data_IF_571571053266
#
_entry.id   IF_571571053266
#
_cell.length_a   1.000
_cell.length_b   1.000
_cell.length_c   1.000
_cell.angle_alpha   90.00
_cell.angle_beta   90.00
_cell.angle_gamma   90.00
#
_symmetry.space_group_name_H-M   'P 1'
#
loop_
_entity.id
_entity.type
_entity.pdbx_description
1 polymer ?
#
# COMPACT_ATOMS: atom_id res chain seq x y z
N UNK A 1 -25.58 5.07 -46.44
CA UNK A 1 -24.96 4.23 -47.34
C UNK A 1 -24.27 3.60 -46.11
N UNK A 2 -24.26 2.02 -45.62
CA UNK A 2 -24.17 1.59 -45.26
C UNK A 2 -23.01 0.72 -45.21
N UNK A 3 -21.71 0.82 -44.62
CA UNK A 3 -20.60 0.06 -44.98
C UNK A 3 -20.39 -1.24 -44.17
N UNK A 4 -20.22 -2.27 -44.40
CA UNK A 4 -19.96 -3.72 -43.73
C UNK A 4 -18.57 -4.34 -44.20
N UNK A 5 -17.57 -4.04 -42.74
CA UNK A 5 -16.77 -4.51 -42.68
C UNK A 5 -16.62 -6.07 -42.01
N UNK A 6 -16.57 -6.66 -42.80
CA UNK A 6 -15.86 -8.46 -42.86
C UNK A 6 -15.05 -9.01 -42.07
N UNK A 7 -14.88 -8.95 -41.21
CA UNK A 7 -13.62 -9.73 -40.47
C UNK A 7 -13.54 -10.99 -40.99
N UNK A 8 -12.54 -11.46 -41.57
CA UNK A 8 -12.09 -13.09 -42.01
C UNK A 8 -11.21 -13.21 -40.35
N UNK A 9 -11.78 -13.89 -39.60
CA UNK A 9 -10.67 -14.97 -38.56
C UNK A 9 -9.84 -15.62 -38.98
N UNK A 10 -8.91 -15.88 -39.11
CA UNK A 10 -8.15 -17.20 -39.36
C UNK A 10 -7.85 -17.40 -38.23
N UNK A 11 -8.16 -19.18 -37.72
CA UNK A 11 -7.89 -19.72 -37.12
C UNK A 11 -6.15 -20.38 -37.14
N UNK A 12 -5.64 -20.15 -37.02
CA UNK A 12 -3.82 -20.77 -36.59
C UNK A 12 -3.77 -21.43 -35.56
N UNK A 13 -4.38 -22.65 -35.52
CA UNK A 13 -4.14 -24.07 -34.96
C UNK A 13 -2.57 -24.36 -34.08
N UNK A 14 -1.95 -23.79 -33.34
CA UNK A 14 -0.37 -23.99 -32.93
C UNK A 14 -0.42 -25.07 -32.29
N UNK A 15 -0.03 -26.31 -33.17
CA UNK A 15 0.03 -27.00 -31.86
C UNK A 15 1.23 -26.87 -30.95
N UNK A 16 0.38 -27.10 -29.36
CA UNK A 16 1.52 -26.62 -28.30
C UNK A 16 2.32 -27.78 -28.33
N UNK A 17 3.84 -28.00 -28.35
CA UNK A 17 4.82 -29.19 -27.76
C UNK A 17 4.68 -29.42 -26.37
N UNK A 18 4.24 -30.99 -26.45
CA UNK A 18 3.97 -30.97 -24.94
C UNK A 18 5.37 -31.14 -24.06
N UNK A 19 4.83 -29.97 -23.23
CA UNK A 19 5.99 -29.48 -22.01
C UNK A 19 6.40 -30.64 -21.40
N UNK A 20 7.84 -31.24 -20.57
CA UNK A 20 8.77 -31.99 -20.44
C UNK A 20 8.30 -31.38 -18.45
N UNK A 21 8.37 -32.40 -18.07
CA UNK A 21 8.60 -32.38 -16.34
C UNK A 21 9.00 -31.49 -15.54
N UNK A 22 10.44 -31.11 -16.67
CA UNK A 22 11.87 -29.54 -16.27
C UNK A 22 10.72 -28.37 -16.27
N UNK A 23 10.34 -28.31 -17.81
CA UNK A 23 9.55 -27.40 -18.25
C UNK A 23 8.37 -26.37 -16.89
N UNK A 24 7.43 -27.74 -16.52
CA UNK A 24 6.52 -27.67 -15.33
C UNK A 24 7.03 -26.93 -14.40
N UNK A 25 8.47 -27.49 -13.81
CA UNK A 25 8.83 -26.63 -12.38
C UNK A 25 9.43 -25.23 -12.66
N UNK A 26 9.68 -25.17 -13.87
CA UNK A 26 10.61 -23.70 -14.04
C UNK A 26 9.04 -22.47 -14.71
N UNK A 27 8.06 -23.45 -15.03
CA UNK A 27 6.92 -22.68 -15.10
C UNK A 27 6.08 -22.12 -13.91
N UNK A 28 5.95 -23.15 -12.94
CA UNK A 28 5.24 -23.36 -11.71
C UNK A 28 6.40 -21.89 -11.08
N UNK A 29 7.72 -22.25 -10.82
CA UNK A 29 8.78 -21.20 -10.60
C UNK A 29 8.57 -19.46 -10.58
N UNK A 30 8.59 -19.47 -11.85
CA UNK A 30 8.08 -18.25 -12.50
C UNK A 30 6.72 -17.72 -12.56
N UNK A 31 5.76 -18.87 -12.27
CA UNK A 31 4.18 -18.39 -12.04
C UNK A 31 4.14 -17.69 -10.12
N UNK A 32 5.26 -18.32 -9.47
CA UNK A 32 5.25 -17.88 -8.33
C UNK A 32 6.27 -16.44 -7.87
N UNK A 33 7.10 -16.51 -9.24
CA UNK A 33 7.55 -15.05 -9.06
C UNK A 33 6.76 -13.66 -9.45
N UNK A 34 5.77 -14.02 -10.48
CA UNK A 34 5.06 -13.14 -11.35
C UNK A 34 3.91 -12.52 -10.11
N UNK A 35 4.10 -11.17 -10.43
CA UNK A 35 3.31 -9.94 -9.83
C UNK A 35 1.39 -10.28 -10.16
N UNK A 36 0.37 -10.25 -9.01
CA UNK A 36 -0.61 -10.26 -9.39
C UNK A 36 -1.33 -9.02 -9.85
N UNK A 37 -2.05 -9.33 -11.11
CA UNK A 37 -2.33 -8.20 -12.18
C UNK A 37 -3.94 -8.26 -12.33
N UNK A 38 -4.52 -8.91 -12.24
CA UNK A 38 -6.15 -9.20 -12.32
C UNK A 38 -7.08 -8.27 -12.22
N UNK A 39 -6.79 -7.67 -10.99
CA UNK A 39 -7.68 -6.17 -10.62
C UNK A 39 -7.09 -5.39 -10.61
N UNK A 40 -6.35 -4.83 -11.72
CA UNK A 40 -6.18 -3.50 -11.86
C UNK A 40 -4.64 -3.06 -10.77
N UNK A 41 -4.38 -3.74 -9.90
CA UNK A 41 -3.03 -3.13 -9.74
C UNK A 41 -1.98 -2.86 -10.52
N UNK A 42 -1.05 -1.80 -10.06
CA UNK A 42 -0.05 -1.71 -10.94
C UNK A 42 0.90 -2.70 -10.30
N UNK A 43 1.93 -3.50 -10.83
CA UNK A 43 3.09 -3.87 -10.76
C UNK A 43 3.95 -2.78 -9.36
N UNK A 44 4.60 -3.69 -8.41
CA UNK A 44 5.47 -3.49 -7.98
C UNK A 44 6.30 -2.66 -8.41
N UNK A 45 7.27 -2.72 -9.37
CA UNK A 45 8.11 -2.39 -10.12
C UNK A 45 7.87 -1.02 -10.74
N UNK A 46 6.30 -1.25 -11.07
CA UNK A 46 5.90 0.58 -11.57
C UNK A 46 5.47 1.25 -10.48
N UNK A 47 5.46 1.07 -9.15
CA UNK A 47 4.71 1.81 -8.13
C UNK A 47 6.17 2.27 -7.29
N UNK A 48 7.31 1.13 -7.54
CA UNK A 48 8.39 1.55 -7.07
C UNK A 48 8.81 2.47 -7.45
N UNK A 49 9.77 2.24 -9.03
CA UNK A 49 10.50 3.03 -10.30
C UNK A 49 9.57 4.37 -10.01
N UNK A 50 8.46 4.62 -10.77
CA UNK A 50 7.72 6.25 -9.80
C UNK A 50 8.17 6.74 -8.82
N UNK A 51 8.38 6.56 -7.80
CA UNK A 51 9.10 7.25 -6.69
C UNK A 51 10.54 6.98 -6.33
N UNK A 52 10.86 6.34 -7.39
CA UNK A 52 12.67 5.97 -7.43
C UNK A 52 13.37 7.54 -8.41
N UNK A 53 11.96 7.81 -9.00
CA UNK A 53 12.06 9.21 -10.38
C UNK A 53 11.91 9.90 -9.35
N UNK A 54 11.40 10.19 -8.51
CA UNK A 54 11.37 11.67 -7.14
C UNK A 54 12.77 11.78 -6.45
N UNK A 55 13.74 10.39 -6.55
CA UNK A 55 14.86 10.98 -6.12
C UNK A 55 15.78 11.78 -6.86
N UNK A 56 15.60 11.16 -8.04
CA UNK A 56 16.18 11.56 -8.97
C UNK A 56 16.13 13.08 -9.76
N UNK A 57 15.23 13.47 -9.37
CA UNK A 57 14.17 14.71 -10.33
C UNK A 57 13.92 15.72 -9.17
N UNK A 58 13.37 15.37 -8.17
CA UNK A 58 13.20 16.61 -6.94
C UNK A 58 14.30 16.32 -5.76
N UNK A 59 15.43 15.12 -5.64
CA UNK A 59 15.87 15.17 -4.66
C UNK A 59 15.46 14.37 -3.48
N UNK A 60 14.34 13.63 -3.69
CA UNK A 60 13.96 13.16 -2.51
C UNK A 60 14.67 12.03 -1.82
N UNK A 61 15.16 11.93 -0.75
CA UNK A 61 15.75 10.43 -0.05
C UNK A 61 14.73 9.30 -0.19
N UNK A 62 15.50 8.41 -0.62
CA UNK A 62 14.52 6.66 -0.56
C UNK A 62 15.18 6.11 0.77
N UNK A 63 14.57 5.52 1.21
CA UNK A 63 15.29 4.37 2.42
C UNK A 63 14.39 3.12 2.69
N UNK A 64 15.49 1.67 2.48
CA UNK A 64 14.48 0.66 2.71
C UNK A 64 14.67 0.08 4.28
N UNK A 65 13.45 -0.18 4.57
CA UNK A 65 13.08 -0.43 5.84
C UNK A 65 13.38 -1.27 6.36
N UNK A 66 12.56 -2.89 5.31
CA UNK A 66 13.15 -4.31 5.45
C UNK A 66 13.14 -4.77 3.85
N UNK A 67 14.01 -5.73 3.73
CA UNK A 67 14.22 -6.69 2.77
C UNK A 67 13.71 -8.10 2.93
N UNK A 68 13.00 -8.53 2.69
CA UNK A 68 12.92 -9.95 2.45
C UNK A 68 14.00 -10.57 2.02
N UNK A 69 14.32 -11.58 3.06
CA UNK A 69 15.52 -12.16 2.30
C UNK A 69 15.02 -13.31 1.76
N UNK A 70 13.85 -14.09 1.66
CA UNK A 70 13.00 -15.16 0.87
C UNK A 70 12.60 -14.85 0.09
N UNK A 71 12.76 -13.53 -0.48
CA UNK A 71 11.94 -12.98 -1.86
C UNK A 71 12.94 -12.29 -2.41
N UNK A 72 14.26 -11.84 -2.66
CA UNK A 72 15.22 -11.27 -3.47
C UNK A 72 14.32 -10.43 -4.22
N UNK A 73 14.85 -8.98 -4.42
CA UNK A 73 13.64 -7.94 -5.30
C UNK A 73 12.47 -7.19 -4.52
N UNK A 74 11.95 -8.00 -3.07
CA UNK A 74 11.15 -7.16 -2.46
C UNK A 74 11.67 -6.82 -0.99
N UNK A 75 10.98 -5.30 -1.36
CA UNK A 75 11.62 -4.90 -0.11
C UNK A 75 10.47 -3.59 0.70
N UNK A 76 10.37 -3.25 1.64
CA UNK A 76 9.46 -2.10 2.37
C UNK A 76 10.28 -0.88 2.09
N UNK A 77 9.86 0.31 1.12
CA UNK A 77 10.86 1.09 1.01
C UNK A 77 9.79 2.53 1.08
N UNK A 78 10.82 3.49 1.44
CA UNK A 78 9.99 4.87 2.05
C UNK A 78 10.45 6.02 1.53
N UNK A 79 9.90 7.09 0.88
CA UNK A 79 10.65 8.33 0.45
C UNK A 79 10.31 9.73 1.34
N UNK A 80 11.03 10.57 1.13
CA UNK A 80 10.87 11.60 1.93
C UNK A 80 11.47 13.03 1.48
N UNK A 81 10.79 14.02 1.35
CA UNK A 81 11.00 15.61 0.91
C UNK A 81 13.00 15.74 1.60
N UNK A 82 13.61 16.30 0.80
CA UNK A 82 14.32 17.02 1.69
C UNK A 82 14.24 18.12 2.83
N UNK A 83 13.11 18.96 3.02
CA UNK A 83 12.60 19.55 3.70
C UNK A 83 12.21 18.85 5.03
N UNK A 84 12.27 19.38 6.24
CA UNK A 84 12.18 18.94 7.52
C UNK A 84 11.59 19.23 8.37
N UNK A 85 10.33 18.94 9.54
CA UNK A 85 9.47 19.76 10.21
C UNK A 85 8.16 19.17 10.11
N UNK A 86 7.25 19.62 10.94
CA UNK A 86 5.77 19.12 10.80
C UNK A 86 5.29 18.83 9.74
N UNK A 87 4.97 17.54 9.79
CA UNK A 87 5.10 16.43 8.08
C UNK A 87 3.78 15.91 7.93
N UNK A 88 3.59 16.00 6.44
CA UNK A 88 2.26 14.55 6.13
C UNK A 88 3.14 13.50 5.67
N UNK A 89 2.49 12.35 6.96
CA UNK A 89 3.06 10.97 6.22
C UNK A 89 1.56 10.21 5.92
N UNK A 90 2.02 9.16 4.59
CA UNK A 90 1.04 8.85 3.68
C UNK A 90 1.97 7.62 3.91
N UNK A 91 0.58 6.66 4.16
CA UNK A 91 1.09 4.87 4.05
C UNK A 91 -0.45 4.30 3.46
N UNK A 92 0.13 3.39 2.83
CA UNK A 92 -0.68 2.41 1.91
C UNK A 92 -0.37 0.71 1.79
N UNK A 93 -1.62 0.24 1.52
CA UNK A 93 -0.83 -1.09 1.32
C UNK A 93 -0.85 -1.99 2.49
N UNK A 94 -0.78 -1.89 3.75
CA UNK A 94 -0.49 -2.93 5.00
C UNK A 94 -1.45 -4.14 4.53
N UNK A 95 -2.30 -4.29 3.83
CA UNK A 95 -2.79 -5.16 3.21
C UNK A 95 -2.54 -5.86 2.06
N UNK A 96 -2.26 -6.09 1.33
CA UNK A 96 -1.80 -6.56 0.06
C UNK A 96 -3.02 -6.89 -1.08
N UNK A 97 -3.93 -7.13 -0.84
CA UNK A 97 -5.26 -7.22 -1.66
C UNK A 97 -5.94 -5.56 -1.91
N UNK A 98 -5.64 -4.65 -1.25
CA UNK A 98 -5.80 -3.65 -1.05
C UNK A 98 -5.05 -2.54 -2.48
N UNK A 99 -5.63 -3.11 -3.57
CA UNK A 99 -4.85 -2.15 -4.37
C UNK A 99 -4.83 -0.64 -5.08
N UNK A 100 -6.02 0.20 -4.54
CA UNK A 100 -6.34 1.62 -4.96
C UNK A 100 -5.97 2.59 -4.35
N UNK A 101 -5.08 2.17 -2.44
CA UNK A 101 -4.32 2.80 -1.71
C UNK A 101 -3.00 3.49 -2.44
N UNK A 102 -2.38 1.76 -3.15
CA UNK A 102 -0.95 2.24 -3.72
C UNK A 102 -1.12 2.90 -5.11
N UNK A 103 -1.84 2.60 -5.85
CA UNK A 103 -2.68 3.09 -7.14
C UNK A 103 -2.40 4.63 -7.07
N UNK A 104 -3.86 5.07 -6.41
CA UNK A 104 -3.81 6.05 -6.06
C UNK A 104 -2.80 7.55 -5.69
N UNK A 105 -1.92 6.75 -4.83
CA UNK A 105 -0.83 7.32 -4.28
C UNK A 105 0.72 7.54 -5.23
N UNK A 106 0.90 6.64 -6.50
CA UNK A 106 1.51 5.89 -7.75
C UNK A 106 0.68 7.22 -8.46
N UNK A 107 -0.57 7.45 -8.62
CA UNK A 107 -0.93 8.47 -9.55
C UNK A 107 -1.22 10.18 -9.58
N UNK A 108 -0.61 10.11 -8.71
CA UNK A 108 -0.85 11.36 -7.96
C UNK A 108 0.74 11.85 -7.27
N UNK A 109 1.72 11.45 -7.42
CA UNK A 109 3.12 12.10 -7.58
C UNK A 109 3.29 13.16 -8.12
N UNK A 110 2.61 14.24 -8.96
CA UNK A 110 2.90 15.57 -9.43
C UNK A 110 2.24 16.46 -8.20
N UNK A 111 1.19 16.01 -7.85
CA UNK A 111 0.25 17.07 -6.42
C UNK A 111 1.14 16.41 -5.39
N UNK A 112 2.05 15.69 -5.04
CA UNK A 112 3.18 15.51 -3.67
C UNK A 112 4.36 16.20 -4.24
N UNK A 113 4.53 16.45 -5.29
CA UNK A 113 5.64 16.98 -5.74
C UNK A 113 5.37 18.51 -5.53
N UNK A 114 3.65 19.50 -6.60
CA UNK A 114 3.83 20.48 -5.91
C UNK A 114 3.91 20.83 -4.35
N UNK A 115 3.29 20.12 -3.57
CA UNK A 115 3.10 20.03 -2.13
C UNK A 115 5.04 20.30 -1.54
N UNK A 116 5.61 19.64 -1.56
CA UNK A 116 7.05 19.62 -1.45
C UNK A 116 7.78 20.76 -2.03
N UNK A 117 7.12 21.13 -3.20
CA UNK A 117 7.98 22.36 -4.01
C UNK A 117 7.72 23.49 -3.21
N UNK A 118 6.28 23.68 -2.75
CA UNK A 118 6.03 24.41 -1.82
C UNK A 118 6.26 24.50 -0.19
N UNK A 119 7.63 23.77 -0.08
CA UNK A 119 8.14 23.57 1.06
C UNK A 119 7.36 22.24 2.33
N UNK A 120 6.49 21.28 1.86
CA UNK A 120 5.77 20.84 3.14
C UNK A 120 6.72 19.94 2.91
N UNK A 121 7.33 19.11 4.58
CA UNK A 121 7.50 17.96 4.39
C UNK A 121 6.79 16.55 4.37
N UNK A 122 7.46 16.39 3.84
CA UNK A 122 6.57 14.95 3.53
C UNK A 122 7.14 13.30 3.60
N UNK A 123 6.82 12.41 4.25
CA UNK A 123 7.07 10.72 4.02
C UNK A 123 5.89 10.03 3.20
N UNK A 124 6.58 9.28 2.69
CA UNK A 124 5.48 8.21 1.78
C UNK A 124 6.36 7.09 2.15
N UNK A 125 5.13 6.21 2.56
CA UNK A 125 5.81 4.52 2.41
C UNK A 125 4.35 4.04 1.45
N UNK A 126 4.29 4.06 -0.14
CA UNK A 126 3.41 3.39 -0.68
C UNK A 126 3.23 1.97 -0.43
N UNK A 127 3.92 1.30 0.23
CA UNK A 127 3.84 -0.12 -0.06
C UNK A 127 4.22 -0.49 1.12
N UNK A 128 3.43 -0.97 2.71
CA UNK A 128 3.90 -1.50 3.65
C UNK A 128 3.68 -2.97 3.68
N UNK A 129 3.44 -3.50 2.62
CA UNK A 129 3.31 -5.11 2.92
C UNK A 129 3.58 -5.34 1.59
N UNK A 130 4.78 -5.54 0.51
CA UNK A 130 5.05 -5.51 -0.64
C UNK A 130 4.83 -6.93 -1.08
N UNK A 131 5.07 -7.86 -0.11
CA UNK A 131 5.06 -9.01 -0.27
C UNK A 131 3.49 -10.18 -0.68
N UNK A 132 2.81 -9.09 -0.09
CA UNK A 132 1.30 -9.88 0.17
C UNK A 132 0.35 -9.25 -1.19
N UNK A 133 1.34 -8.06 -1.24
CA UNK A 133 0.85 -7.07 -2.56
C UNK A 133 0.82 -7.76 -3.75
N UNK A 134 2.16 -8.23 -4.02
CA UNK A 134 2.40 -8.90 -5.24
C UNK A 134 1.30 -10.21 -5.27
N UNK A 135 1.18 -11.05 -4.27
CA UNK A 135 0.51 -12.19 -4.44
C UNK A 135 -1.32 -11.80 -4.04
N UNK A 136 -1.40 -10.90 -4.09
CA UNK A 136 -2.83 -10.85 -3.81
C UNK A 136 -3.70 -11.57 -2.09
N UNK A 137 -2.54 -11.18 -1.28
CA UNK A 137 -2.75 -11.66 0.18
C UNK A 137 -3.01 -10.71 0.72
N UNK A 138 -3.63 -11.24 2.14
CA UNK A 138 -3.91 -9.66 3.61
C UNK A 138 -2.79 -9.54 4.13
N UNK A 139 -2.10 -10.67 4.21
CA UNK A 139 -0.73 -10.68 5.37
C UNK A 139 0.27 -11.16 4.64
N UNK A 140 1.25 -10.50 5.33
CA UNK A 140 2.78 -11.26 4.29
C UNK A 140 3.09 -12.76 5.09
N UNK A 141 2.74 -13.03 5.74
CA UNK A 141 3.01 -14.32 6.72
C UNK A 141 1.75 -15.59 5.98
N UNK A 142 0.73 -15.35 5.87
CA UNK A 142 -0.72 -16.02 5.11
C UNK A 142 -1.07 -16.00 3.99
N UNK A 143 -0.65 -16.97 3.24
CA UNK A 143 -1.19 -16.90 1.77
C UNK A 143 -2.87 -16.88 1.04
N UNK A 144 -3.44 -16.29 1.89
CA UNK A 144 -5.27 -15.99 2.47
C UNK A 144 -5.21 -14.73 2.27
N UNK A 145 -6.63 -14.45 1.41
CA UNK A 145 -7.19 -13.10 0.93
C UNK A 145 -8.14 -12.38 2.17
N UNK A 146 -8.73 -14.11 2.59
CA UNK A 146 -9.95 -13.61 3.79
C UNK A 146 -9.40 -13.18 4.98
N UNK A 147 -9.65 -12.64 5.27
CA UNK A 147 -9.44 -12.09 6.99
C UNK A 147 -9.69 -13.22 7.76
N UNK A 148 -11.48 -13.05 7.72
CA UNK A 148 -12.28 -14.44 8.51
C UNK A 148 -10.89 -15.74 8.73
N UNK A 149 -10.33 -16.40 7.62
CA UNK A 149 -9.44 -17.83 7.43
C UNK A 149 -7.86 -17.42 8.11
N UNK A 150 -7.84 -16.78 8.07
CA UNK A 150 -6.42 -16.32 8.52
C UNK A 150 -5.60 -16.20 10.07
N UNK A 151 -4.86 -17.21 10.53
CA UNK A 151 -3.42 -16.12 11.44
C UNK A 151 -2.53 -15.68 11.53
N UNK A 152 -3.17 -14.72 10.34
CA UNK A 152 -1.94 -13.65 9.65
C UNK A 152 -1.99 -12.46 11.10
N UNK A 153 -0.62 -11.96 10.40
CA UNK A 153 -0.57 -10.81 10.99
C UNK A 153 -0.46 -9.73 9.91
N UNK A 154 -1.15 -8.26 10.36
CA UNK A 154 -1.06 -6.81 9.84
C UNK A 154 0.53 -6.45 9.63
N UNK A 155 0.90 -5.60 9.00
CA UNK A 155 2.74 -5.01 8.86
C UNK A 155 2.46 -4.01 9.84
N UNK A 156 1.06 -3.55 10.05
CA UNK A 156 0.81 -2.48 10.78
C UNK A 156 0.52 -2.73 12.43
N UNK A 157 0.42 -3.75 12.80
CA UNK A 157 0.08 -4.14 14.49
C UNK A 157 0.82 -4.19 14.97
N UNK A 158 1.71 -2.65 15.10
CA UNK A 158 2.72 -2.25 15.94
C UNK A 158 2.53 -1.91 17.55
N UNK A 159 1.32 -2.42 17.90
CA UNK A 159 1.00 -2.46 19.35
C UNK A 159 1.55 -3.54 19.91
N UNK A 160 1.93 -4.47 19.10
CA UNK A 160 2.70 -5.70 19.52
C UNK A 160 4.24 -5.57 20.60
N UNK A 161 5.07 -4.10 19.64
CA UNK A 161 5.95 -3.68 20.07
C UNK A 161 5.92 -2.38 20.75
N UNK A 162 5.00 -2.17 21.13
CA UNK A 162 4.64 -0.51 21.54
C UNK A 162 4.66 -0.95 23.05
N UNK A 163 5.74 -0.25 24.28
CA UNK A 163 4.89 -0.31 25.44
C UNK A 163 3.56 0.39 25.94
N UNK A 164 2.98 -0.30 26.89
CA UNK A 164 1.47 0.12 27.12
C UNK A 164 1.68 1.80 27.27
N UNK A 165 0.49 2.14 26.06
CA UNK A 165 0.91 3.33 26.36
C UNK A 165 -0.30 4.31 27.21
N UNK A 166 -1.06 3.63 27.74
CA UNK A 166 -2.74 3.15 28.53
C UNK A 166 -2.47 2.00 28.98
N UNK A 167 -2.99 2.48 30.22
CA UNK A 167 -3.17 1.22 30.99
C UNK A 167 -4.38 0.34 30.79
N UNK A 168 -4.56 0.22 29.44
CA UNK A 168 -6.09 -0.31 29.54
C UNK A 168 -5.44 -1.51 28.18
N UNK A 169 -4.83 -0.82 27.19
CA UNK A 169 -4.47 -1.91 25.92
C UNK A 169 -2.50 -2.43 26.07
N UNK A 170 -2.78 -4.05 26.77
CA UNK A 170 -2.02 -5.19 26.65
C UNK A 170 -1.89 -5.00 24.76
N UNK A 171 -0.54 -5.67 24.69
CA UNK A 171 -0.36 -6.00 23.40
C UNK A 171 -0.63 -7.59 23.39
N UNK A 172 -1.48 -7.66 22.45
CA UNK A 172 -2.06 -9.34 22.38
C UNK A 172 -1.07 -9.84 22.22
N UNK A 173 -0.38 -10.70 23.35
CA UNK A 173 0.62 -11.66 23.73
C UNK A 173 0.92 -13.10 22.81
N UNK A 174 -0.45 -13.42 22.24
CA UNK A 174 -0.78 -14.79 21.40
C UNK A 174 -0.13 -14.59 19.87
N UNK A 175 0.47 -13.12 19.82
CA UNK A 175 0.61 -13.10 18.35
C UNK A 175 2.10 -12.27 18.35
N UNK A 176 3.10 -13.04 17.62
CA UNK A 176 4.13 -12.46 17.79
C UNK A 176 4.02 -11.53 16.55
N UNK A 177 4.57 -10.29 15.83
CA UNK A 177 4.50 -9.82 14.99
C UNK A 177 5.90 -10.14 13.87
N UNK A 178 5.93 -10.11 12.67
CA UNK A 178 6.89 -10.25 12.05
C UNK A 178 7.68 -9.20 12.18
N UNK A 179 9.40 -9.59 11.43
CA UNK A 179 10.26 -8.96 11.73
C UNK A 179 10.35 -7.80 10.58
N UNK A 180 9.41 -7.54 9.86
CA UNK A 180 9.10 -6.44 8.47
C UNK A 180 8.32 -5.25 9.63
N UNK A 181 6.87 -5.85 10.56
CA UNK A 181 6.26 -4.87 11.38
C UNK A 181 7.37 -4.28 12.67
N UNK A 182 8.15 -4.88 12.78
CA UNK A 182 9.02 -4.20 13.77
C UNK A 182 10.13 -3.39 13.64
N UNK A 183 10.40 -3.63 11.55
CA UNK A 183 11.51 -2.96 11.30
C UNK A 183 10.62 -1.40 10.54
N UNK A 184 9.72 -1.28 10.24
CA UNK A 184 8.30 -0.30 10.12
C UNK A 184 8.23 0.18 11.74
N UNK A 185 7.86 -0.17 12.51
CA UNK A 185 7.87 0.58 13.22
C UNK A 185 9.00 1.61 14.35
N UNK A 186 10.41 0.89 14.29
CA UNK A 186 11.31 1.35 14.16
C UNK A 186 12.12 2.26 13.64
N UNK A 187 11.38 2.19 11.80
CA UNK A 187 11.48 3.21 11.07
C UNK A 187 10.83 4.80 11.53
N UNK A 188 9.56 4.35 11.69
CA UNK A 188 8.77 5.66 12.06
C UNK A 188 8.82 5.99 13.30
N UNK A 189 9.21 5.14 14.49
CA UNK A 189 9.88 5.90 15.99
C UNK A 189 11.33 6.63 15.43
N UNK A 190 11.86 6.46 14.90
CA UNK A 190 13.00 7.05 14.64
C UNK A 190 12.78 8.01 13.54
N UNK A 191 12.24 7.98 12.45
CA UNK A 191 12.22 8.80 11.38
C UNK A 191 11.12 10.24 12.13
N UNK A 192 10.49 9.93 13.02
CA UNK A 192 9.08 10.99 13.45
C UNK A 192 9.91 11.85 14.37
N UNK A 193 11.48 11.47 14.98
CA UNK A 193 12.30 12.80 15.46
C UNK A 193 12.82 13.55 14.44
N UNK A 194 12.28 13.86 12.62
CA UNK A 194 13.24 14.37 11.90
C UNK A 194 11.73 15.07 11.68
N UNK A 195 10.91 14.45 10.80
CA UNK A 195 9.61 14.65 10.44
C UNK A 195 8.12 14.26 11.37
N UNK A 196 8.36 15.24 12.53
CA UNK A 196 6.95 14.83 13.34
C UNK A 196 5.58 14.81 12.71
N UNK A 197 4.79 14.00 12.94
CA UNK A 197 3.89 13.78 12.03
C UNK A 197 2.82 14.71 12.75
N UNK A 198 2.40 15.83 11.44
CA UNK A 198 1.16 16.62 11.45
C UNK A 198 -0.05 16.46 11.30
N UNK A 199 -0.01 15.39 9.95
CA UNK A 199 -0.61 14.76 9.50
C UNK A 199 -0.67 12.88 9.23
N UNK A 200 -1.63 12.37 9.23
CA UNK A 200 -1.09 11.22 8.86
C UNK A 200 -2.34 10.47 8.16
N UNK A 201 -2.12 9.77 6.55
CA UNK A 201 -3.22 9.23 5.96
C UNK A 201 -2.81 7.94 5.67
N UNK A 202 -3.79 7.06 6.27
CA UNK A 202 -3.31 5.69 5.81
C UNK A 202 -4.22 4.56 5.06
N UNK A 203 -4.34 4.87 3.63
CA UNK A 203 -5.28 4.44 2.48
C UNK A 203 -5.21 3.26 2.76
N UNK A 204 -6.64 2.64 2.91
CA UNK A 204 -7.51 1.26 2.81
C UNK A 204 -8.17 1.21 1.68
N UNK A 205 -8.29 0.20 0.90
CA UNK A 205 -9.91 -0.21 0.19
C UNK A 205 -10.16 -1.53 0.75
N UNK A 206 -11.59 -1.67 1.21
CA UNK A 206 -12.60 -2.91 1.92
C UNK A 206 -13.60 -2.84 0.86
N UNK A 207 -14.76 -3.85 1.67
CA UNK A 207 -15.51 -4.64 0.32
C UNK A 207 -16.98 -4.13 1.23
N UNK A 208 -17.15 -3.80 2.18
CA UNK A 208 -17.87 -2.77 3.31
C UNK A 208 -18.61 -1.84 2.49
N UNK A 209 -18.10 -1.24 1.44
CA UNK A 209 -19.16 -0.20 0.52
C UNK A 209 -18.84 -0.36 -0.90
N UNK A 210 -19.95 -1.16 -1.90
CA UNK A 210 -19.46 -1.25 -3.14
C UNK A 210 -19.85 0.26 -3.97
N UNK A 211 -20.36 1.37 -2.89
CA UNK A 211 -20.94 2.45 -3.70
C UNK A 211 -20.17 4.04 -3.10
N UNK A 212 -19.28 3.87 -2.38
CA UNK A 212 -18.51 4.97 -1.79
C UNK A 212 -17.43 4.48 -0.83
N UNK A 213 -16.52 5.84 -0.40
CA UNK A 213 -15.52 5.68 0.63
C UNK A 213 -16.28 5.83 1.81
N UNK A 214 -15.09 5.84 2.99
CA UNK A 214 -15.53 6.21 4.31
C UNK A 214 -14.09 6.54 4.71
N UNK A 215 -14.32 7.36 5.92
CA UNK A 215 -13.61 8.09 6.90
C UNK A 215 -13.21 7.63 7.94
N UNK A 216 -12.25 6.93 8.41
CA UNK A 216 -12.10 6.51 10.06
C UNK A 216 -10.96 7.49 10.39
N UNK A 217 -11.53 8.59 11.52
CA UNK A 217 -10.77 9.70 11.76
C UNK A 217 -10.43 9.44 13.54
N UNK A 218 -9.02 9.57 13.62
CA UNK A 218 -8.44 9.08 14.69
C UNK A 218 -7.85 10.28 15.74
N UNK A 219 -7.87 10.63 16.81
CA UNK A 219 -7.41 11.41 17.95
C UNK A 219 -8.13 11.64 18.74
N UNK A 220 -8.11 12.47 20.15
CA UNK A 220 -8.68 13.31 21.03
C UNK A 220 -10.40 13.13 21.15
N UNK A 221 -10.46 13.32 20.07
CA UNK A 221 -12.25 13.88 19.61
C UNK A 221 -12.21 13.32 18.12
N UNK A 222 -12.36 12.32 17.53
CA UNK A 222 -12.39 11.82 16.26
C UNK A 222 -13.43 12.52 15.44
N UNK A 223 -14.54 12.53 16.37
CA UNK A 223 -15.98 13.35 15.53
C UNK A 223 -15.67 15.12 15.09
N UNK A 224 -14.81 15.16 15.68
CA UNK A 224 -13.69 17.16 15.85
C UNK A 224 -12.82 16.75 14.82
N UNK A 225 -12.38 15.99 14.53
CA UNK A 225 -11.19 16.07 13.45
C UNK A 225 -11.63 17.19 12.33
N UNK A 226 -10.65 17.96 12.14
CA UNK A 226 -10.47 19.12 11.27
C UNK A 226 -10.18 18.95 9.78
N UNK A 227 -9.15 17.83 9.88
CA UNK A 227 -8.69 16.66 8.92
C UNK A 227 -9.75 15.73 8.23
N UNK A 228 -10.18 15.29 8.97
CA UNK A 228 -11.56 13.81 8.70
C UNK A 228 -12.75 15.15 8.14
N UNK A 229 -12.99 16.15 8.61
CA UNK A 229 -13.95 17.06 8.78
C UNK A 229 -13.76 17.67 6.87
N UNK A 230 -12.56 17.94 6.61
CA UNK A 230 -12.40 18.53 5.30
C UNK A 230 -12.44 17.22 4.00
N UNK A 231 -11.71 16.43 4.87
CA UNK A 231 -11.67 14.75 3.72
C UNK A 231 -13.04 14.81 3.20
N UNK A 232 -14.05 14.50 4.38
CA UNK A 232 -15.53 14.58 3.87
C UNK A 232 -16.13 15.60 2.76
N UNK A 233 -15.78 16.97 3.13
CA UNK A 233 -16.24 17.71 2.52
C UNK A 233 -15.48 17.58 0.99
N UNK A 234 -14.08 17.45 0.51
CA UNK A 234 -13.96 17.60 -0.37
C UNK A 234 -14.37 16.05 -1.41
N UNK A 235 -14.77 14.86 -0.82
CA UNK A 235 -14.61 14.07 -1.44
C UNK A 235 -16.53 14.13 -1.49
N UNK A 236 -16.96 14.77 -0.40
CA UNK A 236 -18.32 14.70 -0.95
C UNK A 236 -19.02 15.91 -2.49
N UNK A 237 -17.91 16.49 -1.95
CA UNK A 237 -17.94 17.85 -3.59
C UNK A 237 -17.02 16.90 -4.80
N UNK A 238 -16.93 15.89 -4.54
CA UNK A 238 -16.77 14.95 -6.38
C UNK A 238 -18.23 14.33 -6.94
N UNK A 239 -18.76 14.33 -5.36
CA UNK A 239 -20.55 13.57 -5.59
C UNK A 239 -19.87 12.18 -5.24
N UNK A 240 -19.00 11.60 -4.80
CA UNK A 240 -18.41 10.07 -4.44
C UNK A 240 -19.47 10.19 -2.63
N UNK A 241 -20.71 9.02 -2.82
CA UNK A 241 -21.15 8.54 -1.61
C UNK A 241 -19.82 8.61 -0.24
N UNK A 242 -20.26 8.94 0.44
CA UNK A 242 -19.89 8.80 1.94
C UNK A 242 -20.21 8.56 2.75
N UNK A 243 -19.37 7.47 3.45
CA UNK A 243 -19.92 7.22 4.98
C UNK A 243 -18.60 7.17 5.76
N UNK A 244 -19.18 7.92 6.93
CA UNK A 244 -18.66 8.59 8.07
C UNK A 244 -18.48 7.08 8.99
N UNK A 245 -17.60 7.06 9.28
CA UNK A 245 -17.57 5.98 10.56
C UNK A 245 -15.86 6.64 11.20
N UNK A 246 -16.47 6.81 12.85
CA UNK A 246 -15.99 6.84 13.89
C UNK A 246 -16.05 6.46 15.10
N UNK A 247 -15.40 5.81 15.73
CA UNK A 247 -15.08 5.96 17.25
C UNK A 247 -14.56 6.76 17.99
#
# INVERSE_FOLDING_TARGET
MRIALTLAAALCVQTVPALRADDSVAVQAAAATADYTADGRLSLGTILGRFDALSTEHGWTSETIYDYPETPGIAIKSWRTPHRGDALWILSGIHGEEPAGPNAIAANLASLTELADAGVPIVVIPLANPKAYRHNWRYPNTPERDWKKGGGYSVGDAEYLLPDLDAGTRPRADKVPGPETAALTQFVLRLAQQYPPRMVLDLHEDELSTEGGYIYSQGTRPEHNPVGAEIVRLLQATGIPLRQSGK
#
